data_IF_601292778754
#
_entry.id   IF_601292778754
#
_cell.length_a   1.000
_cell.length_b   1.000
_cell.length_c   1.000
_cell.angle_alpha   90.00
_cell.angle_beta   90.00
_cell.angle_gamma   90.00
#
_symmetry.space_group_name_H-M   'P 1'
#
loop_
_entity.id
_entity.type
_entity.pdbx_description
1 polymer ?
#
# COMPACT_ATOMS: atom_id res chain seq x y z
N UNK A 1 6.61 42.88 26.17
CA UNK A 1 5.58 42.18 25.15
C UNK A 1 4.80 43.13 24.69
N UNK A 2 4.93 43.72 23.34
CA UNK A 2 4.19 44.67 22.79
C UNK A 2 2.98 44.21 22.16
N UNK A 3 1.74 44.89 22.15
CA UNK A 3 0.07 45.05 22.03
C UNK A 3 0.16 44.39 20.34
N UNK A 4 1.07 44.98 20.13
CA UNK A 4 1.15 44.69 18.30
C UNK A 4 1.27 43.21 18.18
N UNK A 5 2.44 42.41 18.84
CA UNK A 5 2.33 41.12 18.43
C UNK A 5 1.15 40.32 18.89
N UNK A 6 0.65 40.48 20.34
CA UNK A 6 -0.75 39.67 20.49
C UNK A 6 -1.69 39.82 19.69
N UNK A 7 -2.13 40.78 19.22
CA UNK A 7 -2.98 41.45 18.18
C UNK A 7 -2.84 40.70 16.62
N UNK A 8 -1.52 40.63 16.14
CA UNK A 8 -1.17 39.17 15.27
C UNK A 8 -1.28 38.22 15.30
N UNK A 9 -1.07 37.60 16.21
CA UNK A 9 -1.10 36.19 17.04
C UNK A 9 -3.09 35.67 16.99
N UNK A 10 -2.97 36.73 17.46
CA UNK A 10 -4.93 36.72 17.07
C UNK A 10 -5.89 36.39 16.03
N UNK A 11 -5.32 37.48 15.31
CA UNK A 11 -5.42 37.60 13.71
C UNK A 11 -5.28 36.05 12.85
N UNK A 12 -4.05 35.75 13.01
CA UNK A 12 -3.64 34.46 12.48
C UNK A 12 -4.93 32.73 13.48
N UNK A 13 -5.23 33.31 14.41
CA UNK A 13 -5.92 32.33 15.27
C UNK A 13 -7.59 32.50 14.69
N UNK A 14 -8.00 33.22 14.28
CA UNK A 14 -8.86 33.85 13.59
C UNK A 14 -9.30 33.44 11.90
N UNK A 15 -8.32 33.46 11.42
CA UNK A 15 -7.80 33.05 9.79
C UNK A 15 -7.67 31.98 9.84
N UNK A 16 -7.26 30.98 10.64
CA UNK A 16 -6.97 29.64 10.87
C UNK A 16 -8.23 28.65 11.45
N UNK A 17 -9.18 29.82 11.86
CA UNK A 17 -10.73 28.66 12.31
C UNK A 17 -11.45 29.18 11.16
N UNK A 18 -11.50 29.68 10.32
CA UNK A 18 -12.37 30.05 9.50
C UNK A 18 -12.19 29.18 8.20
N UNK A 19 -10.67 28.70 8.25
CA UNK A 19 -10.27 27.44 7.36
C UNK A 19 -10.77 26.30 7.54
N UNK A 20 -11.47 25.53 8.80
CA UNK A 20 -11.87 24.66 9.29
C UNK A 20 -12.86 24.10 8.95
N UNK A 21 -13.81 24.60 8.56
CA UNK A 21 -15.31 24.53 7.88
C UNK A 21 -15.58 24.12 6.90
N UNK A 22 -14.90 23.75 5.80
CA UNK A 22 -15.18 23.16 4.27
C UNK A 22 -15.70 21.69 5.17
N UNK A 23 -17.02 21.55 5.76
CA UNK A 23 -17.60 20.16 4.82
C UNK A 23 -17.45 20.18 3.65
N UNK A 24 -16.73 19.26 3.41
CA UNK A 24 -16.58 18.47 1.92
C UNK A 24 -18.00 18.26 1.14
N UNK A 25 -18.87 18.92 0.67
CA UNK A 25 -20.02 18.08 0.41
C UNK A 25 -19.64 17.64 -1.13
N UNK A 26 -20.11 16.26 -0.97
CA UNK A 26 -19.69 15.40 -1.99
C UNK A 26 -19.83 15.75 -2.97
N UNK A 27 -19.44 15.89 -4.16
CA UNK A 27 -19.37 16.57 -5.73
C UNK A 27 -20.76 15.88 -6.73
N UNK A 28 -21.03 15.49 -5.68
CA UNK A 28 -22.26 14.64 -6.18
C UNK A 28 -23.84 15.14 -5.89
N UNK A 29 -24.67 15.33 -6.86
CA UNK A 29 -26.33 14.86 -6.16
C UNK A 29 -26.94 14.69 -5.48
N UNK A 30 -27.75 15.02 -4.73
CA UNK A 30 -28.26 14.65 -3.62
C UNK A 30 -29.47 13.05 -4.17
N UNK A 31 -29.81 13.02 -4.92
CA UNK A 31 -29.96 11.28 -5.77
C UNK A 31 -29.20 11.00 -5.49
N UNK A 32 -28.00 10.71 -5.91
CA UNK A 32 -26.93 9.50 -5.89
C UNK A 32 -25.95 9.31 -4.91
N UNK A 33 -26.17 10.76 -3.85
CA UNK A 33 -25.27 10.14 -2.13
C UNK A 33 -26.33 9.80 -1.47
N UNK A 34 -27.92 9.82 -1.90
CA UNK A 34 -28.75 9.22 -1.15
C UNK A 34 -29.25 7.55 -1.62
N UNK A 35 -29.00 7.17 -2.77
CA UNK A 35 -28.92 6.29 -3.16
C UNK A 35 -27.49 5.20 -2.22
N UNK A 36 -26.46 5.82 -2.41
CA UNK A 36 -25.25 5.18 -1.58
C UNK A 36 -25.51 5.54 -0.24
N UNK A 37 -25.85 5.82 0.33
CA UNK A 37 -26.62 6.08 1.66
C UNK A 37 -27.07 4.92 2.07
N UNK A 38 -28.07 4.23 1.44
CA UNK A 38 -28.82 2.65 1.25
C UNK A 38 -28.23 1.58 0.42
N UNK A 39 -26.93 1.55 -0.06
CA UNK A 39 -26.20 0.99 -0.57
C UNK A 39 -26.21 -0.38 0.40
N UNK A 40 -25.53 -0.30 1.57
CA UNK A 40 -25.52 -1.29 2.76
C UNK A 40 -26.52 -1.62 3.23
N UNK A 41 -27.38 -1.09 3.50
CA UNK A 41 -28.77 -0.87 4.32
C UNK A 41 -29.93 -1.87 3.26
N UNK A 42 -30.26 -1.30 2.43
CA UNK A 42 -30.63 -2.34 1.42
C UNK A 42 -30.72 -1.77 0.07
N UNK A 43 -29.80 -3.29 -0.08
CA UNK A 43 -29.18 -3.12 -1.83
C UNK A 43 -30.25 -3.14 -2.92
N UNK A 44 -31.60 -3.83 -2.58
CA UNK A 44 -32.84 -3.85 -3.53
C UNK A 44 -33.75 -2.84 -3.41
N UNK A 45 -34.03 -2.07 -2.68
CA UNK A 45 -34.69 -0.36 -2.44
C UNK A 45 -33.65 0.25 -3.28
N UNK A 46 -32.16 0.18 -2.66
CA UNK A 46 -31.49 1.34 -3.67
C UNK A 46 -31.31 0.87 -5.27
N UNK A 47 -31.43 -0.53 -5.81
CA UNK A 47 -31.67 -0.68 -7.17
C UNK A 47 -32.84 -0.20 -7.59
N UNK A 48 -33.88 -0.49 -7.02
CA UNK A 48 -35.03 0.21 -7.51
C UNK A 48 -35.28 1.42 -7.83
N UNK A 49 -34.64 2.27 -6.64
CA UNK A 49 -34.15 3.73 -6.58
C UNK A 49 -33.69 4.41 -7.78
N UNK A 50 -32.30 3.36 -7.99
CA UNK A 50 -31.59 4.10 -9.25
C UNK A 50 -32.56 3.50 -10.46
N UNK A 51 -32.93 2.80 -10.79
CA UNK A 51 -33.97 2.53 -11.83
C UNK A 51 -35.07 3.64 -12.47
N UNK A 52 -35.13 4.19 -11.36
CA UNK A 52 -36.07 5.73 -11.39
C UNK A 52 -35.75 7.27 -11.59
N UNK A 53 -34.52 6.92 -11.70
CA UNK A 53 -33.58 7.91 -11.69
C UNK A 53 -33.53 8.11 -13.20
N UNK A 54 -33.63 9.72 -13.70
CA UNK A 54 -33.42 10.29 -15.00
C UNK A 54 -32.22 11.12 -14.98
N UNK A 55 -31.04 10.29 -15.82
CA UNK A 55 -29.59 10.34 -16.19
C UNK A 55 -29.57 11.25 -17.30
N UNK A 56 -30.23 11.67 -18.03
CA UNK A 56 -30.03 12.41 -19.33
C UNK A 56 -29.36 14.10 -18.82
N UNK A 57 -29.82 14.19 -17.69
CA UNK A 57 -29.46 15.37 -17.49
C UNK A 57 -28.03 15.47 -16.41
N UNK A 58 -27.60 14.51 -16.41
CA UNK A 58 -26.18 14.12 -15.50
C UNK A 58 -25.34 14.48 -16.07
N UNK A 59 -24.07 15.56 -15.10
CA UNK A 59 -22.74 15.12 -15.72
C UNK A 59 -21.83 14.17 -15.95
N UNK A 60 -20.80 14.18 -16.54
CA UNK A 60 -20.60 13.29 -16.73
C UNK A 60 -19.56 12.12 -15.82
N UNK A 61 -19.50 13.41 -14.72
CA UNK A 61 -18.99 12.37 -13.62
C UNK A 61 -20.63 12.19 -12.87
N UNK A 62 -21.35 12.38 -12.36
CA UNK A 62 -22.60 12.10 -12.48
C UNK A 62 -22.58 11.06 -13.01
N UNK A 63 -22.65 10.84 -14.61
CA UNK A 63 -23.29 9.35 -14.63
C UNK A 63 -21.98 8.55 -14.29
N UNK A 64 -20.77 8.91 -14.25
CA UNK A 64 -19.52 8.04 -13.78
C UNK A 64 -20.31 7.45 -12.61
N UNK A 65 -20.44 8.48 -11.36
CA UNK A 65 -20.82 7.37 -10.41
C UNK A 65 -22.33 7.07 -10.05
N UNK A 66 -23.11 7.35 -11.20
CA UNK A 66 -24.41 6.28 -11.07
C UNK A 66 -23.90 5.10 -11.49
N UNK A 67 -23.25 4.98 -12.75
CA UNK A 67 -23.07 3.63 -13.52
C UNK A 67 -22.46 2.32 -12.10
N UNK A 68 -21.52 3.29 -11.30
CA UNK A 68 -20.64 2.48 -9.90
C UNK A 68 -21.87 2.03 -9.72
N UNK A 69 -22.70 2.79 -8.58
CA UNK A 69 -23.80 2.83 -7.93
C UNK A 69 -24.68 1.64 -8.53
N UNK A 70 -25.17 1.73 -9.74
CA UNK A 70 -26.19 1.08 -10.42
C UNK A 70 -25.60 -0.44 -10.29
N UNK A 71 -24.18 -0.40 -11.14
CA UNK A 71 -23.15 -1.95 -11.22
C UNK A 71 -23.41 -2.34 -9.95
N UNK A 72 -23.01 -1.37 -8.91
CA UNK A 72 -23.05 -2.26 -7.05
C UNK A 72 -23.87 -2.56 -6.59
N UNK A 73 -25.20 -1.91 -6.83
CA UNK A 73 -26.39 -2.33 -6.71
C UNK A 73 -26.97 -3.59 -7.07
N UNK A 74 -26.51 -3.66 -8.37
CA UNK A 74 -26.87 -5.23 -9.26
C UNK A 74 -26.42 -6.24 -8.67
N UNK A 75 -24.85 -6.49 -8.42
CA UNK A 75 -24.18 -7.18 -7.65
C UNK A 75 -24.34 -7.85 -6.34
N UNK A 76 -24.72 -6.72 -5.24
CA UNK A 76 -25.34 -6.93 -4.31
C UNK A 76 -26.90 -7.26 -4.28
N UNK A 77 -27.44 -7.20 -5.05
CA UNK A 77 -28.83 -7.78 -5.23
C UNK A 77 -28.15 -9.63 -6.13
N UNK A 78 -27.42 -10.24 -6.19
CA UNK A 78 -27.05 -11.18 -6.74
C UNK A 78 -27.38 -11.12 -8.47
N UNK A 79 -27.37 -10.14 -9.22
CA UNK A 79 -28.64 -10.39 -10.13
C UNK A 79 -26.99 -10.28 -11.34
N UNK A 80 -27.25 -10.24 -12.82
CA UNK A 80 -26.38 -10.60 -13.72
C UNK A 80 -25.41 -9.15 -14.05
N UNK A 81 -24.73 -9.49 -14.08
CA UNK A 81 -23.75 -8.45 -14.17
C UNK A 81 -23.20 -8.02 -15.74
N UNK A 82 -23.61 -8.91 -16.66
CA UNK A 82 -23.77 -8.65 -17.97
C UNK A 82 -24.20 -7.41 -18.70
N UNK A 83 -25.23 -7.24 -18.60
CA UNK A 83 -25.68 -6.16 -18.44
C UNK A 83 -25.18 -4.65 -17.91
N UNK A 84 -24.28 -4.75 -17.31
CA UNK A 84 -23.47 -3.70 -16.64
C UNK A 84 -22.10 -2.81 -17.15
N UNK A 85 -21.52 -4.42 -18.38
CA UNK A 85 -20.42 -3.64 -18.93
C UNK A 85 -20.13 -2.26 -19.59
N UNK A 86 -21.39 -1.70 -20.35
CA UNK A 86 -21.05 -0.66 -21.04
C UNK A 86 -21.49 0.37 -19.85
N UNK A 87 -22.07 0.28 -18.56
CA UNK A 87 -22.18 1.33 -17.59
C UNK A 87 -20.78 1.59 -16.70
N UNK A 88 -19.95 0.45 -16.52
CA UNK A 88 -18.74 0.28 -15.83
C UNK A 88 -17.47 0.92 -17.41
N UNK A 89 -18.11 0.49 -17.93
CA UNK A 89 -16.96 1.54 -19.35
C UNK A 89 -16.86 2.52 -19.13
N UNK A 90 -18.12 3.71 -19.37
CA UNK A 90 -18.80 4.65 -19.13
C UNK A 90 -17.98 4.99 -17.51
N UNK A 91 -17.79 4.46 -16.48
CA UNK A 91 -17.13 5.25 -14.75
C UNK A 91 -15.67 4.60 -15.30
N UNK A 92 -14.83 3.91 -16.19
CA UNK A 92 -13.84 3.68 -16.30
C UNK A 92 -13.04 4.71 -17.40
N UNK A 93 -13.88 5.59 -18.32
CA UNK A 93 -13.15 6.78 -19.17
C UNK A 93 -13.68 7.81 -17.85
N UNK A 94 -14.57 7.98 -17.35
CA UNK A 94 -14.31 9.41 -16.66
C UNK A 94 -13.08 9.12 -15.23
N UNK A 95 -13.01 8.07 -14.25
CA UNK A 95 -11.78 7.91 -13.36
C UNK A 95 -10.68 7.79 -14.03
N UNK A 96 -10.19 7.36 -15.53
CA UNK A 96 -9.05 6.74 -16.08
C UNK A 96 -7.70 7.91 -15.77
N UNK A 97 -8.52 9.30 -15.40
CA UNK A 97 -7.57 10.24 -15.13
C UNK A 97 -7.39 10.64 -13.59
N UNK A 98 -8.37 10.21 -12.80
CA UNK A 98 -8.31 10.20 -11.30
C UNK A 98 -8.23 9.03 -10.30
N UNK A 99 -6.65 8.72 -9.99
CA UNK A 99 -6.86 7.86 -9.18
C UNK A 99 -7.17 8.14 -7.81
N UNK A 100 -8.00 6.72 -7.15
CA UNK A 100 -8.80 6.41 -6.21
C UNK A 100 -9.46 5.27 -6.19
N UNK A 101 -10.65 5.20 -4.84
CA UNK A 101 -11.27 4.26 -4.72
C UNK A 101 -12.10 4.17 -5.63
N UNK A 102 -12.84 5.34 -6.32
CA UNK A 102 -13.79 4.83 -7.24
C UNK A 102 -13.46 4.33 -8.60
N UNK A 103 -12.49 5.00 -8.72
CA UNK A 103 -11.63 4.42 -10.04
C UNK A 103 -10.97 2.62 -9.68
N UNK A 104 -10.92 2.45 -8.64
CA UNK A 104 -10.54 1.29 -8.33
C UNK A 104 -12.05 0.17 -8.20
N UNK A 105 -12.86 0.59 -7.71
CA UNK A 105 -13.58 0.06 -7.51
C UNK A 105 -14.54 -0.26 -9.33
N UNK A 106 -13.96 0.78 -10.41
CA UNK A 106 -14.73 0.67 -11.68
C UNK A 106 -13.85 -0.61 -12.23
N UNK A 107 -12.48 -0.88 -12.13
CA UNK A 107 -11.85 -1.68 -12.38
C UNK A 107 -12.43 -3.07 -11.42
N UNK A 108 -12.36 -3.20 -9.83
CA UNK A 108 -13.30 -4.12 -9.93
C UNK A 108 -14.33 -4.84 -10.50
N UNK A 109 -15.39 -3.84 -10.13
CA UNK A 109 -16.74 -3.96 -11.19
C UNK A 109 -16.31 -4.55 -12.91
N UNK A 110 -15.43 -3.86 -13.17
CA UNK A 110 -14.92 -4.86 -14.90
C UNK A 110 -14.41 -5.95 -14.86
N UNK A 111 -13.62 -6.40 -13.66
CA UNK A 111 -12.65 -7.56 -13.55
C UNK A 111 -14.05 -8.71 -13.10
N UNK A 112 -15.36 -8.64 -12.45
CA UNK A 112 -15.85 -9.60 -11.94
C UNK A 112 -16.68 -9.33 -13.28
N UNK A 113 -17.38 -8.50 -14.15
CA UNK A 113 -17.95 -8.54 -15.34
C UNK A 113 -17.37 -9.61 -16.25
N UNK A 114 -16.34 -9.32 -16.66
CA UNK A 114 -15.02 -9.98 -17.45
C UNK A 114 -14.65 -11.57 -16.89
N UNK A 115 -14.75 -11.62 -15.27
CA UNK A 115 -15.10 -13.39 -14.87
C UNK A 115 -16.24 -14.05 -15.46
N UNK A 116 -17.48 -13.33 -14.90
CA UNK A 116 -18.32 -13.72 -15.99
C UNK A 116 -18.61 -13.89 -16.98
N UNK A 117 -17.76 -13.40 -17.84
CA UNK A 117 -17.74 -13.64 -19.83
C UNK A 117 -16.41 -14.60 -19.93
N UNK A 118 -16.16 -15.41 -18.84
CA UNK A 118 -14.90 -16.28 -18.72
C UNK A 118 -13.71 -15.71 -19.50
N UNK A 119 -13.67 -14.37 -19.62
CA UNK A 119 -12.52 -13.85 -19.54
C UNK A 119 -11.57 -13.91 -18.37
N UNK A 120 -11.08 -14.74 -18.23
CA UNK A 120 -10.30 -15.06 -17.02
C UNK A 120 -8.52 -13.94 -17.09
N UNK A 121 -7.94 -13.88 -18.08
CA UNK A 121 -6.94 -13.12 -17.85
C UNK A 121 -6.82 -12.00 -17.81
N UNK A 122 -8.01 -11.17 -18.30
CA UNK A 122 -8.35 -10.10 -18.22
C UNK A 122 -9.16 -9.77 -16.98
N UNK A 123 -9.69 -9.71 -16.38
CA UNK A 123 -10.41 -10.33 -14.88
C UNK A 123 -9.23 -9.79 -13.95
N UNK A 124 -8.50 -10.88 -14.32
CA UNK A 124 -7.25 -10.61 -13.13
C UNK A 124 -6.15 -9.25 -13.34
N UNK A 125 -6.15 -8.95 -14.87
CA UNK A 125 -6.06 -7.87 -15.10
C UNK A 125 -6.13 -6.88 -14.61
N UNK A 126 -7.61 -6.68 -14.50
CA UNK A 126 -8.37 -5.35 -13.85
C UNK A 126 -7.94 -5.50 -12.39
N UNK A 127 -8.20 -7.36 -11.72
CA UNK A 127 -8.14 -6.94 -10.02
C UNK A 127 -6.78 -6.01 -9.80
N UNK A 128 -5.43 -6.64 -10.59
CA UNK A 128 -4.61 -5.90 -10.48
C UNK A 128 -4.05 -4.79 -10.48
N UNK A 129 -5.23 -4.10 -11.52
CA UNK A 129 -4.80 -2.79 -12.28
C UNK A 129 -5.65 -1.72 -10.96
N UNK A 130 -6.93 -2.36 -10.52
CA UNK A 130 -7.70 -1.93 -9.28
C UNK A 130 -6.82 -1.39 -7.86
N UNK A 131 -5.92 -2.58 -7.90
CA UNK A 131 -5.28 -2.68 -6.56
C UNK A 131 -4.44 -1.32 -6.48
N UNK A 132 -3.91 -1.19 -7.87
CA UNK A 132 -2.85 0.34 -7.99
C UNK A 132 -3.59 1.88 -7.74
N UNK A 133 -4.82 1.17 -7.45
CA UNK A 133 -5.69 2.71 -7.44
C UNK A 133 -5.86 2.95 -5.21
N UNK A 134 -5.38 1.82 -4.79
CA UNK A 134 -6.03 1.33 -3.02
C UNK A 134 -4.48 1.62 -2.81
N UNK A 135 -3.80 2.28 -2.62
CA UNK A 135 -2.73 2.39 -1.64
C UNK A 135 -2.20 2.23 -0.01
N UNK A 136 -3.76 3.44 0.57
CA UNK A 136 -4.07 3.73 1.75
C UNK A 136 -4.38 2.70 2.61
N UNK A 137 -4.84 3.05 3.95
CA UNK A 137 -5.71 1.63 5.02
C UNK A 137 -6.59 2.13 4.94
N UNK A 138 -7.41 3.15 4.79
CA UNK A 138 -8.82 3.51 5.29
C UNK A 138 -9.93 2.30 5.59
N UNK A 139 -10.97 2.33 5.84
CA UNK A 139 -11.84 1.42 5.62
C UNK A 139 -12.18 1.24 4.61
N UNK A 140 -12.43 1.95 3.84
CA UNK A 140 -12.99 2.05 2.67
C UNK A 140 -12.12 1.05 1.32
N UNK A 141 -10.42 1.32 1.40
CA UNK A 141 -10.16 0.75 0.86
C UNK A 141 -9.53 -0.44 1.19
N UNK A 142 -9.53 -1.05 2.72
CA UNK A 142 -9.46 -1.97 3.06
C UNK A 142 -10.14 -3.39 2.75
N UNK A 143 -11.70 -2.55 2.56
CA UNK A 143 -13.11 -3.53 1.78
C UNK A 143 -12.74 -3.22 0.52
N UNK A 144 -12.19 -2.66 -0.13
CA UNK A 144 -12.10 -2.59 -1.46
C UNK A 144 -11.01 -4.01 -1.80
N UNK A 145 -10.14 -3.63 -1.10
CA UNK A 145 -8.58 -4.74 -1.07
C UNK A 145 -8.69 -5.64 -0.82
N UNK A 146 -9.84 -5.94 0.34
CA UNK A 146 -10.87 -7.48 0.71
C UNK A 146 -11.41 -8.28 -0.70
N UNK A 147 -12.16 -7.38 -0.92
CA UNK A 147 -12.80 -7.85 -2.32
C UNK A 147 -12.20 -8.21 -3.98
N UNK A 148 -10.87 -7.37 -4.01
CA UNK A 148 -10.15 -7.74 -4.80
C UNK A 148 -9.39 -9.08 -4.28
N UNK A 149 -8.57 -9.47 -3.35
CA UNK A 149 -8.00 -10.39 -3.30
C UNK A 149 -9.07 -11.62 -2.89
N UNK A 150 -10.25 -11.51 -2.81
CA UNK A 150 -11.02 -12.28 -2.98
C UNK A 150 -11.73 -12.87 -4.10
N UNK A 151 -11.77 -11.98 -5.03
CA UNK A 151 -11.83 -12.09 -6.42
C UNK A 151 -10.89 -12.68 -7.42
N UNK A 152 -10.04 -12.62 -7.05
CA UNK A 152 -7.99 -13.10 -7.49
C UNK A 152 -8.26 -14.40 -6.55
N UNK A 153 -8.69 -14.65 -5.44
CA UNK A 153 -8.50 -16.26 -4.63
C UNK A 153 -9.21 -17.22 -5.54
N UNK A 154 -10.62 -16.38 -5.93
CA UNK A 154 -11.75 -17.27 -6.81
C UNK A 154 -11.13 -17.38 -8.63
N UNK A 155 -11.12 -16.76 -8.97
CA UNK A 155 -9.77 -16.86 -10.08
C UNK A 155 -9.04 -17.81 -10.39
N UNK A 156 -7.94 -17.67 -8.88
CA UNK A 156 -6.86 -18.70 -9.09
C UNK A 156 -7.86 -20.23 -8.25
N UNK A 157 -8.64 -20.44 -7.69
CA UNK A 157 -9.21 -21.15 -7.68
C UNK A 157 -9.67 -22.05 -8.50
N UNK A 158 -10.39 -21.67 -9.75
CA UNK A 158 -10.84 -21.64 -10.80
C UNK A 158 -9.99 -22.43 -11.75
N UNK A 159 -8.73 -21.77 -11.52
CA UNK A 159 -7.74 -22.38 -12.38
C UNK A 159 -6.83 -22.98 -11.99
N UNK A 160 -7.33 -24.31 -11.35
CA UNK A 160 -6.49 -24.73 -10.18
C UNK A 160 -5.15 -24.41 -9.33
N UNK A 161 -4.68 -23.20 -9.57
CA UNK A 161 -3.41 -22.46 -8.70
C UNK A 161 -4.15 -22.78 -7.26
N UNK A 162 -4.09 -23.41 -6.53
CA UNK A 162 -4.55 -23.61 -5.03
C UNK A 162 -3.59 -22.69 -4.11
N UNK A 163 -2.47 -22.54 -4.24
CA UNK A 163 -1.62 -22.14 -3.10
C UNK A 163 -1.84 -20.99 -3.23
N UNK A 164 -1.72 -20.38 -4.89
CA UNK A 164 -2.39 -18.70 -5.09
C UNK A 164 -3.57 -18.44 -4.61
N UNK A 165 -4.42 -19.02 -4.94
CA UNK A 165 -6.00 -19.17 -4.53
C UNK A 165 -5.91 -18.70 -2.98
N UNK A 166 -5.38 -19.49 -1.77
CA UNK A 166 -4.95 -19.82 -0.64
C UNK A 166 -4.39 -18.42 -0.09
N UNK A 167 -3.42 -17.90 -0.83
CA UNK A 167 -2.54 -16.75 -0.40
C UNK A 167 -3.67 -15.36 -0.56
N UNK A 168 -4.51 -15.48 -1.42
CA UNK A 168 -5.14 -14.08 -1.95
C UNK A 168 -6.26 -15.01 -0.97
N UNK A 169 -7.25 -15.54 -0.75
CA UNK A 169 -7.73 -15.49 0.13
C UNK A 169 -7.18 -15.11 1.80
N UNK A 170 -6.27 -15.40 1.75
CA UNK A 170 -5.57 -14.63 3.56
C UNK A 170 -5.28 -13.46 3.29
N UNK A 171 -4.63 -12.79 1.97
CA UNK A 171 -4.80 -11.24 2.14
C UNK A 171 -6.18 -11.11 2.26
N UNK A 172 -7.52 -11.54 1.36
CA UNK A 172 -8.50 -11.27 1.84
C UNK A 172 -8.77 -10.83 3.63
N UNK A 173 -8.56 -12.32 4.36
CA UNK A 173 -8.84 -12.24 5.39
C UNK A 173 -8.40 -10.94 6.47
N UNK A 174 -6.55 -11.14 6.45
CA UNK A 174 -6.03 -10.28 6.90
C UNK A 174 -6.68 -8.34 6.75
N UNK A 175 -7.19 -8.36 5.02
CA UNK A 175 -7.59 -6.65 4.88
C UNK A 175 -9.13 -6.62 6.14
N UNK A 176 -10.10 -8.08 6.21
CA UNK A 176 -11.56 -7.58 6.62
C UNK A 176 -11.00 -7.79 7.96
N UNK A 177 -9.97 -8.62 8.84
CA UNK A 177 -9.46 -8.41 10.13
C UNK A 177 -9.53 -7.22 10.54
N UNK A 178 -8.60 -6.28 9.81
CA UNK A 178 -8.61 -4.88 10.33
C UNK A 178 -10.19 -3.40 10.30
N UNK A 179 -11.31 -4.52 9.76
CA UNK A 179 -12.25 -4.11 9.48
C UNK A 179 -13.08 -3.88 11.13
N UNK A 180 -12.57 -4.80 11.54
CA UNK A 180 -13.48 -5.75 12.92
C UNK A 180 -14.95 -5.93 12.17
N UNK A 181 -15.30 -6.40 11.41
CA UNK A 181 -16.40 -6.60 10.31
C UNK A 181 -16.20 -8.42 10.22
N UNK A 182 -17.28 -9.04 11.05
CA UNK A 182 -17.17 -10.34 11.39
C UNK A 182 -17.99 -10.71 9.94
N UNK A 183 -18.95 -10.30 9.33
CA UNK A 183 -19.45 -10.70 8.22
C UNK A 183 -18.33 -10.46 6.95
N UNK A 184 -17.81 -9.72 6.81
CA UNK A 184 -16.31 -9.35 5.87
C UNK A 184 -15.32 -10.78 6.08
N UNK A 185 -15.14 -11.15 7.18
CA UNK A 185 -13.89 -12.17 7.55
C UNK A 185 -14.71 -13.71 7.37
N UNK A 186 -16.21 -14.26 7.64
CA UNK A 186 -16.70 -15.53 7.17
C UNK A 186 -15.91 -16.03 6.32
N UNK A 187 -16.00 -15.15 4.78
CA UNK A 187 -16.28 -15.70 3.46
C UNK A 187 -14.53 -15.96 3.49
N UNK A 188 -13.82 -15.43 3.29
CA UNK A 188 -12.35 -15.58 3.46
C UNK A 188 -12.22 -17.28 4.10
N UNK A 189 -12.13 -17.13 5.51
CA UNK A 189 -12.41 -18.12 5.90
C UNK A 189 -12.48 -19.20 5.55
N UNK A 190 -13.92 -18.92 4.93
CA UNK A 190 -14.76 -20.68 4.29
C UNK A 190 -13.94 -21.03 2.98
N UNK A 191 -13.19 -20.29 2.31
CA UNK A 191 -12.91 -20.42 1.13
C UNK A 191 -11.51 -20.84 1.18
N UNK A 192 -10.66 -20.42 2.41
CA UNK A 192 -9.23 -20.66 2.91
C UNK A 192 -9.87 -22.37 2.84
N UNK A 193 -10.68 -22.53 3.89
CA UNK A 193 -10.87 -24.55 4.02
C UNK A 193 -11.37 -24.82 3.05
N UNK A 194 -12.06 -24.37 2.10
CA UNK A 194 -12.55 -25.22 1.12
C UNK A 194 -10.86 -25.39 -0.25
N UNK A 195 -9.94 -24.39 -0.26
CA UNK A 195 -8.93 -24.45 -1.14
C UNK A 195 -8.33 -25.89 0.09
N UNK A 196 -8.04 -26.17 1.49
CA UNK A 196 -7.53 -27.05 1.94
C UNK A 196 -8.02 -28.41 1.48
N UNK A 197 -9.33 -28.10 1.12
CA UNK A 197 -10.29 -29.46 1.05
C UNK A 197 -10.15 -30.12 -0.09
N UNK A 198 -9.56 -29.09 -0.91
CA UNK A 198 -9.05 -29.72 -2.55
C UNK A 198 -7.77 -30.24 -2.40
N UNK A 199 -6.77 -29.73 -1.71
CA UNK A 199 -5.68 -30.43 -1.71
C UNK A 199 -5.38 -31.49 -0.40
N UNK A 200 -6.43 -31.99 -0.42
CA UNK A 200 -6.39 -33.09 0.88
C UNK A 200 -5.73 -32.77 2.27
N UNK A 201 -5.71 -31.80 2.45
CA UNK A 201 -5.59 -31.38 4.08
C UNK A 201 -6.61 -31.19 4.95
N UNK A 202 -7.24 -31.92 5.45
CA UNK A 202 -8.21 -32.45 6.22
C UNK A 202 -8.38 -31.06 7.83
N UNK A 203 -6.66 -31.23 8.46
CA UNK A 203 -7.01 -31.29 9.28
C UNK A 203 -7.00 -29.36 9.40
N UNK A 204 -6.41 -28.42 8.55
CA UNK A 204 -6.30 -27.07 8.32
C UNK A 204 -7.78 -26.74 7.34
N UNK A 205 -8.20 -27.63 6.95
CA UNK A 205 -9.88 -27.30 6.05
C UNK A 205 -10.60 -27.12 7.32
N UNK A 206 -10.77 -28.05 8.48
CA UNK A 206 -11.69 -28.32 8.86
C UNK A 206 -11.31 -26.87 10.40
N UNK A 207 -10.25 -26.79 10.41
CA UNK A 207 -9.98 -25.61 11.31
C UNK A 207 -10.46 -24.25 10.98
N UNK A 208 -10.04 -23.85 9.57
CA UNK A 208 -11.20 -22.94 8.69
C UNK A 208 -12.39 -22.62 8.54
N UNK A 209 -13.04 -23.65 8.36
CA UNK A 209 -14.34 -24.31 7.83
C UNK A 209 -15.31 -23.99 9.53
N UNK A 210 -14.88 -24.51 10.66
CA UNK A 210 -14.96 -24.40 11.94
C UNK A 210 -14.94 -22.98 12.62
N UNK A 211 -14.03 -22.03 12.07
CA UNK A 211 -14.02 -20.64 12.57
C UNK A 211 -15.17 -19.74 11.54
N UNK A 212 -15.35 -20.33 10.39
CA UNK A 212 -16.32 -19.60 9.63
C UNK A 212 -17.74 -19.66 9.99
N UNK A 213 -18.10 -20.97 10.05
CA UNK A 213 -19.30 -21.37 10.89
C UNK A 213 -19.54 -21.00 12.28
N UNK A 214 -18.56 -20.61 13.28
CA UNK A 214 -18.87 -19.86 14.54
C UNK A 214 -19.46 -18.74 14.20
N UNK A 215 -18.88 -18.00 13.29
CA UNK A 215 -18.75 -16.31 12.76
C UNK A 215 -20.53 -16.31 11.99
N UNK A 216 -20.31 -17.00 11.04
CA UNK A 216 -22.03 -17.46 10.66
C UNK A 216 -23.25 -17.87 11.25
N UNK A 217 -22.55 -18.45 12.45
CA UNK A 217 -23.75 -18.85 13.33
C UNK A 217 -24.46 -17.62 14.19
N UNK A 218 -23.32 -16.64 14.70
CA UNK A 218 -22.87 -15.30 15.38
C UNK A 218 -23.78 -14.59 14.89
N UNK A 219 -24.01 -14.51 13.46
CA UNK A 219 -24.49 -13.92 12.29
C UNK A 219 -25.88 -14.22 12.17
N UNK A 220 -26.48 -15.33 12.51
CA UNK A 220 -27.64 -15.88 12.22
C UNK A 220 -27.90 -16.09 10.62
N UNK A 221 -26.72 -16.33 9.75
CA UNK A 221 -26.45 -16.39 8.33
C UNK A 221 -26.71 -17.56 7.88
N UNK A 222 -28.04 -18.58 8.34
CA UNK A 222 -28.69 -19.46 7.62
C UNK A 222 -27.76 -19.97 6.83
N UNK A 223 -27.48 -19.17 5.45
CA UNK A 223 -27.31 -19.63 4.33
C UNK A 223 -26.27 -20.22 4.22
N UNK A 224 -25.47 -19.31 4.34
CA UNK A 224 -23.74 -19.47 4.91
C UNK A 224 -23.89 -20.88 5.75
N UNK A 225 -23.93 -20.67 6.67
CA UNK A 225 -23.78 -22.13 7.47
C UNK A 225 -24.25 -23.12 6.65
N UNK A 226 -25.59 -23.30 5.91
CA UNK A 226 -25.68 -24.43 4.99
C UNK A 226 -24.37 -24.84 4.15
N UNK A 227 -23.78 -24.03 3.34
CA UNK A 227 -22.63 -23.52 2.58
C UNK A 227 -21.68 -24.73 3.03
N UNK A 228 -21.18 -24.01 4.38
CA UNK A 228 -20.08 -24.30 4.89
C UNK A 228 -20.43 -26.19 5.52
N UNK A 229 -21.32 -26.17 5.72
CA UNK A 229 -21.92 -27.53 6.37
C UNK A 229 -21.85 -28.61 5.37
N UNK A 230 -22.16 -28.21 4.02
CA UNK A 230 -21.40 -28.42 2.46
C UNK A 230 -20.49 -29.30 2.55
N UNK A 231 -19.63 -28.23 2.60
CA UNK A 231 -18.22 -27.94 2.42
C UNK A 231 -17.23 -29.16 3.25
N UNK A 232 -17.72 -29.25 4.66
CA UNK A 232 -17.40 -30.42 5.67
C UNK A 232 -17.85 -31.17 5.29
N UNK A 233 -19.04 -31.66 4.84
CA UNK A 233 -19.54 -33.13 4.37
C UNK A 233 -18.73 -33.26 3.45
N UNK A 234 -18.39 -32.78 1.90
CA UNK A 234 -17.53 -33.28 1.17
C UNK A 234 -15.97 -33.54 1.42
N UNK A 235 -15.52 -33.05 2.63
CA UNK A 235 -14.10 -33.35 3.11
C UNK A 235 -14.13 -34.06 4.39
N UNK A 236 -15.03 -34.98 4.26
CA UNK A 236 -14.97 -35.99 5.64
C UNK A 236 -14.93 -37.48 5.33
N UNK A 237 -13.76 -37.99 5.83
CA UNK A 237 -13.70 -39.31 5.28
C UNK A 237 -14.62 -40.35 5.79
N UNK A 238 -15.13 -39.96 6.78
CA UNK A 238 -16.20 -40.59 7.34
C UNK A 238 -17.69 -40.02 6.78
N UNK A 239 -17.44 -41.66 6.07
CA UNK A 239 -19.63 -41.35 5.62
C UNK A 239 -20.25 -40.84 6.23
N UNK A 240 -20.79 -41.48 7.86
CA UNK A 240 -21.82 -41.20 8.50
C UNK A 240 -21.43 -39.32 9.04
N UNK A 241 -20.95 -39.17 9.45
CA UNK A 241 -19.46 -37.94 9.20
C UNK A 241 -20.47 -37.18 8.37
N UNK A 242 -20.20 -37.49 7.24
CA UNK A 242 -20.14 -36.85 5.95
C UNK A 242 -21.80 -36.96 5.89
N UNK A 243 -22.80 -37.52 6.10
CA UNK A 243 -24.16 -37.46 6.23
C UNK A 243 -24.73 -36.89 6.66
N UNK A 244 -24.24 -36.16 8.17
CA UNK A 244 -24.30 -35.36 9.38
C UNK A 244 -24.31 -34.27 8.70
N UNK A 245 -23.41 -33.86 8.72
CA UNK A 245 -22.92 -32.35 7.97
C UNK A 245 -23.93 -32.30 6.49
N UNK A 246 -23.90 -32.75 5.72
CA UNK A 246 -24.97 -33.10 4.75
C UNK A 246 -26.61 -32.76 5.29
N UNK A 247 -26.84 -33.35 6.13
CA UNK A 247 -28.32 -33.12 7.06
C UNK A 247 -28.43 -32.00 7.87
N UNK A 248 -27.07 -31.38 8.30
CA UNK A 248 -27.20 -29.86 8.87
C UNK A 248 -26.97 -29.45 7.60
N UNK A 249 -25.94 -29.29 6.70
CA UNK A 249 -26.77 -28.74 5.56
C UNK A 249 -27.90 -28.42 5.20
N UNK A 250 -28.84 -29.39 5.12
CA UNK A 250 -30.14 -29.26 4.48
C UNK A 250 -31.22 -28.18 5.49
N UNK A 251 -30.75 -28.74 6.86
CA UNK A 251 -31.57 -28.14 7.48
C UNK A 251 -31.41 -26.43 7.96
N UNK A 252 -30.56 -26.14 7.45
CA UNK A 252 -29.85 -24.75 7.39
C UNK A 252 -30.21 -24.18 5.58
N UNK A 253 -30.61 -24.76 4.80
CA UNK A 253 -30.77 -24.52 3.66
C UNK A 253 -32.45 -23.38 3.77
N UNK A 254 -32.25 -22.52 2.94
CA UNK A 254 -33.03 -21.08 3.15
C UNK A 254 -33.44 -21.92 1.42
N UNK A 255 -35.20 -20.94 1.57
CA UNK A 255 -36.32 -20.98 -0.05
C UNK A 255 -35.47 -21.35 -0.81
N UNK A 256 -33.91 -20.16 -0.52
CA UNK A 256 -33.42 -19.90 -2.10
C UNK A 256 -32.27 -20.38 -2.09
N UNK A 257 -31.65 -21.07 -1.45
CA UNK A 257 -30.43 -21.58 -0.76
C UNK A 257 -30.62 -22.70 -2.24
N UNK A 258 -29.07 -23.29 -2.22
CA UNK A 258 -28.13 -23.84 -3.71
C UNK A 258 -28.80 -25.77 -3.10
N UNK A 259 -30.01 -25.92 -3.53
CA UNK A 259 -30.19 -27.55 -3.23
C UNK A 259 -29.77 -28.53 -4.56
N UNK A 260 -29.66 -27.69 -5.38
CA UNK A 260 -29.07 -28.87 -6.51
C UNK A 260 -27.42 -28.97 -6.39
N UNK A 261 -26.67 -28.48 -5.77
CA UNK A 261 -25.25 -28.71 -4.87
C UNK A 261 -25.72 -29.87 -4.11
N UNK A 262 -26.35 -29.90 -3.35
CA UNK A 262 -26.50 -30.86 -2.04
C UNK A 262 -27.38 -31.79 -2.37
N UNK A 263 -27.88 -31.98 -3.85
CA UNK A 263 -28.15 -33.12 -4.15
C UNK A 263 -26.93 -34.04 -4.92
N UNK A 264 -26.60 -33.47 -5.24
CA UNK A 264 -25.12 -34.09 -5.98
C UNK A 264 -24.09 -34.70 -4.35
N UNK A 265 -24.53 -34.30 -3.35
CA UNK A 265 -23.70 -34.26 -2.47
C UNK A 265 -24.32 -35.79 -1.46
N UNK A 266 -25.61 -35.84 -1.21
CA UNK A 266 -26.59 -36.89 -1.21
C UNK A 266 -26.67 -37.88 -2.03
N UNK A 267 -26.90 -37.49 -3.48
CA UNK A 267 -26.26 -38.66 -4.37
C UNK A 267 -24.85 -39.64 -4.08
N UNK A 268 -23.82 -38.34 -4.17
CA UNK A 268 -22.68 -39.27 -4.16
C UNK A 268 -22.44 -40.23 -2.49
N UNK A 269 -22.65 -39.41 -1.63
CA UNK A 269 -22.89 -39.98 -0.26
C UNK A 269 -23.33 -41.37 -0.37
N UNK A 270 -24.47 -41.61 -1.08
CA UNK A 270 -25.49 -42.90 -0.81
C UNK A 270 -24.94 -44.15 -1.98
N UNK A 271 -24.11 -43.24 -3.06
CA UNK A 271 -23.25 -44.15 -3.68
C UNK A 271 -22.75 -44.74 -3.35
N UNK A 272 -21.57 -44.01 -2.32
CA UNK A 272 -20.19 -44.52 -1.41
C UNK A 272 -20.93 -45.43 -0.21
N UNK A 273 -22.34 -45.34 -0.01
CA UNK A 273 -23.13 -46.70 0.99
C UNK A 273 -23.29 -47.63 0.17
N UNK A 274 -23.13 -47.44 -1.22
CA UNK A 274 -24.13 -48.67 -2.04
C UNK A 274 -25.61 -48.67 -2.31
N UNK A 275 -25.93 -47.40 -1.46
CA UNK A 275 -27.61 -47.62 -1.42
C UNK A 275 -28.14 -46.86 -3.30
N UNK A 276 -28.17 -47.45 -4.08
CA UNK A 276 -28.10 -47.08 -5.04
C UNK A 276 -29.54 -46.51 -6.04
N UNK A 277 -30.34 -47.04 -5.31
CA UNK A 277 -31.65 -46.33 -5.79
C UNK A 277 -32.02 -44.97 -4.79
N UNK A 278 -31.54 -44.33 -3.92
CA UNK A 278 -31.50 -43.39 -2.94
C UNK A 278 -30.16 -42.48 -4.02
N UNK A 279 -29.26 -42.75 -4.00
CA UNK A 279 -28.35 -42.33 -5.06
C UNK A 279 -29.07 -41.63 -6.36
N UNK A 280 -29.32 -42.58 -7.28
CA UNK A 280 -29.94 -42.51 -8.33
C UNK A 280 -31.21 -41.04 -8.21
N UNK A 281 -31.77 -41.16 -7.02
CA UNK A 281 -33.49 -40.56 -6.68
C UNK A 281 -32.53 -38.90 -6.72
N UNK A 282 -31.68 -39.09 -6.36
CA UNK A 282 -30.97 -37.54 -5.71
C UNK A 282 -29.84 -37.31 -7.43
N UNK A 283 -29.70 -37.67 -8.24
CA UNK A 283 -28.70 -37.26 -8.86
C UNK A 283 -29.38 -37.29 -10.13
N UNK A 284 -30.42 -38.10 -10.27
CA UNK A 284 -31.83 -37.37 -11.45
C UNK A 284 -32.27 -36.42 -11.44
N UNK A 285 -32.18 -35.16 -9.83
CA UNK A 285 -33.10 -34.55 -9.86
C UNK A 285 -32.54 -33.36 -10.79
N UNK A 286 -30.98 -33.32 -10.98
CA UNK A 286 -29.89 -32.97 -11.83
C UNK A 286 -29.91 -32.56 -12.99
N UNK A 287 -30.25 -33.77 -13.15
CA UNK A 287 -30.44 -34.01 -15.15
C UNK A 287 -31.34 -33.19 -15.11
N UNK A 288 -33.05 -32.56 -14.90
CA UNK A 288 -33.92 -31.82 -15.10
C UNK A 288 -33.27 -30.34 -14.82
N UNK A 289 -32.29 -30.02 -14.39
CA UNK A 289 -31.87 -28.65 -14.00
C UNK A 289 -31.75 -27.87 -14.91
N UNK A 290 -31.61 -26.81 -15.08
CA UNK A 290 -30.69 -26.03 -16.20
C UNK A 290 -28.99 -25.98 -15.84
N UNK A 291 -28.68 -26.18 -14.96
CA UNK A 291 -26.99 -26.21 -14.17
C UNK A 291 -26.30 -27.63 -15.16
N UNK A 292 -25.69 -26.91 -16.37
CA UNK A 292 -24.95 -27.57 -17.29
C UNK A 292 -23.43 -28.44 -16.70
N UNK A 293 -22.64 -27.71 -15.47
CA UNK A 293 -21.62 -28.03 -14.94
C UNK A 293 -22.43 -29.52 -13.83
N UNK A 294 -23.34 -29.42 -12.76
CA UNK A 294 -23.41 -30.04 -12.13
C UNK A 294 -24.55 -31.63 -13.05
N UNK A 295 -25.12 -31.03 -14.50
CA UNK A 295 -24.99 -32.46 -15.04
C UNK A 295 -24.41 -33.53 -15.31
N UNK A 296 -23.15 -32.82 -15.66
CA UNK A 296 -21.82 -33.11 -15.89
C UNK A 296 -21.40 -34.26 -14.98
N UNK A 297 -21.11 -33.87 -13.77
CA UNK A 297 -20.90 -34.28 -12.36
C UNK A 297 -21.53 -35.42 -12.22
N UNK A 298 -23.40 -35.57 -12.13
CA UNK A 298 -23.92 -36.37 -11.65
C UNK A 298 -24.18 -37.16 -12.81
N UNK A 299 -23.98 -37.15 -13.98
CA UNK A 299 -23.46 -38.17 -15.07
C UNK A 299 -22.60 -39.49 -15.04
N UNK A 300 -21.44 -38.73 -13.81
CA UNK A 300 -20.39 -39.54 -13.97
C UNK A 300 -20.59 -40.20 -12.61
N UNK A 301 -21.17 -39.44 -11.50
CA UNK A 301 -21.94 -40.57 -10.15
C UNK A 301 -23.42 -41.35 -10.96
N UNK A 302 -24.06 -41.15 -12.00
CA UNK A 302 -24.82 -42.08 -12.29
C UNK A 302 -24.54 -43.04 -13.53
N UNK A 303 -23.39 -42.96 -14.35
CA UNK A 303 -22.42 -44.07 -14.72
C UNK A 303 -22.31 -45.23 -13.55
N UNK A 304 -21.42 -44.34 -12.81
CA UNK A 304 -21.35 -45.90 -11.48
C UNK A 304 -21.83 -46.40 -10.54
N UNK A 305 -23.16 -45.70 -10.64
CA UNK A 305 -24.49 -46.91 -10.31
C UNK A 305 -24.51 -47.35 -11.09
N UNK A 306 -24.96 -47.46 -12.23
CA UNK A 306 -25.44 -48.59 -13.70
C UNK A 306 -24.75 -49.21 -13.80
N UNK A 307 -23.32 -48.98 -13.42
CA UNK A 307 -22.72 -49.85 -13.64
C UNK A 307 -22.35 -51.17 -12.36
N UNK A 308 -22.56 -50.51 -11.26
CA UNK A 308 -22.44 -51.47 -10.23
C UNK A 308 -23.97 -52.45 -10.14
N UNK A 309 -24.79 -52.10 -11.06
CA UNK A 309 -25.85 -52.90 -10.66
C UNK A 309 -26.26 -53.42 -12.25
N UNK A 310 -24.79 -53.59 -12.92
CA UNK A 310 -24.75 -54.27 -14.40
C UNK A 310 -25.26 -53.43 -15.65
N UNK A 311 -25.72 -52.60 -15.89
CA UNK A 311 -26.53 -52.05 -16.79
C UNK A 311 -25.33 -51.21 -17.57
N UNK A 312 -24.55 -52.12 -18.30
CA UNK A 312 -23.14 -51.45 -18.65
C UNK A 312 -23.80 -50.63 -19.88
N UNK A 313 -24.66 -50.69 -20.51
CA UNK A 313 -25.02 -49.67 -21.82
C UNK A 313 -25.30 -48.40 -21.33
N UNK A 314 -26.35 -48.21 -20.20
CA UNK A 314 -26.71 -46.84 -19.28
C UNK A 314 -25.34 -46.31 -18.42
N UNK A 315 -24.93 -47.04 -18.57
CA UNK A 315 -23.27 -46.55 -17.46
C UNK A 315 -22.96 -46.21 -18.83
N UNK A 316 -22.04 -46.63 -19.81
CA UNK A 316 -21.92 -46.57 -21.04
C UNK A 316 -21.82 -45.09 -21.65
N UNK A 317 -23.51 -44.73 -22.08
CA UNK A 317 -24.09 -43.57 -22.07
C UNK A 317 -23.56 -42.28 -20.91
N UNK A 318 -23.62 -42.62 -19.99
CA UNK A 318 -23.45 -41.41 -18.83
C UNK A 318 -22.17 -41.11 -19.12
N UNK A 319 -21.06 -42.09 -18.80
CA UNK A 319 -20.13 -42.14 -19.21
C UNK A 319 -19.59 -41.11 -20.36
N UNK A 320 -19.91 -41.69 -21.69
CA UNK A 320 -19.97 -40.68 -22.79
C UNK A 320 -20.17 -39.66 -22.89
N UNK A 321 -21.32 -39.13 -22.65
CA UNK A 321 -22.25 -38.17 -21.84
C UNK A 321 -20.96 -36.85 -21.08
N UNK A 322 -20.38 -37.53 -19.86
CA UNK A 322 -19.34 -37.09 -18.95
C UNK A 322 -18.03 -36.54 -20.09
N UNK A 323 -17.63 -37.58 -20.70
CA UNK A 323 -16.83 -37.62 -21.15
C UNK A 323 -16.49 -36.59 -22.08
N UNK A 324 -17.43 -36.65 -23.28
CA UNK A 324 -17.58 -35.42 -24.40
C UNK A 324 -18.22 -34.05 -23.85
N UNK A 325 -18.24 -34.00 -22.34
CA UNK A 325 -18.76 -32.67 -22.29
C UNK A 325 -17.22 -31.92 -20.65
N UNK A 326 -16.46 -32.81 -20.76
CA UNK A 326 -15.57 -32.27 -19.35
C UNK A 326 -14.34 -31.78 -20.03
N UNK A 327 -14.44 -32.03 -21.20
CA UNK A 327 -13.18 -31.51 -22.13
C UNK A 327 -13.43 -29.85 -22.22
N UNK A 328 -14.60 -29.43 -22.39
CA UNK A 328 -15.63 -27.97 -22.49
C UNK A 328 -15.17 -26.99 -21.49
N UNK A 329 -15.40 -27.39 -19.88
CA UNK A 329 -15.08 -27.34 -18.28
C UNK A 329 -12.98 -26.76 -18.65
N UNK A 330 -12.28 -28.25 -19.33
CA UNK A 330 -10.84 -27.96 -18.78
C UNK A 330 -10.29 -26.77 -20.44
N UNK A 331 -10.82 -26.66 -21.37
CA UNK A 331 -10.79 -25.61 -22.84
C UNK A 331 -10.69 -24.30 -22.09
N UNK A 332 -11.84 -24.25 -21.41
CA UNK A 332 -12.06 -22.40 -20.69
C UNK A 332 -10.84 -22.30 -20.05
N UNK A 333 -10.38 -23.34 -18.75
CA UNK A 333 -9.07 -22.92 -17.95
C UNK A 333 -7.77 -22.87 -18.50
N UNK A 334 -7.68 -21.67 -19.11
CA UNK A 334 -5.88 -21.25 -19.23
C UNK A 334 -4.96 -20.85 -18.08
N UNK A 335 -4.88 -22.39 -17.25
CA UNK A 335 -4.67 -22.24 -15.91
C UNK A 335 -2.61 -21.70 -16.34
N UNK A 336 -2.00 -22.05 -17.58
CA UNK A 336 -0.89 -21.34 -17.80
C UNK A 336 -0.39 -20.22 -18.19
N UNK A 337 -1.67 -19.46 -18.49
CA UNK A 337 -1.37 -17.93 -19.21
C UNK A 337 -1.62 -17.17 -17.52
N UNK A 338 -3.06 -17.55 -16.86
CA UNK A 338 -3.26 -16.59 -15.70
C UNK A 338 -1.82 -16.99 -14.72
N UNK A 339 -1.02 -18.09 -14.65
CA UNK A 339 0.34 -17.94 -13.90
C UNK A 339 0.96 -17.24 -14.40
N UNK A 340 1.73 -17.37 -15.88
CA UNK A 340 2.58 -16.55 -16.69
C UNK A 340 2.21 -14.92 -16.20
N UNK A 341 1.11 -14.69 -16.29
CA UNK A 341 0.43 -13.29 -16.21
C UNK A 341 0.77 -12.77 -14.50
N UNK A 342 0.20 -13.75 -13.60
CA UNK A 342 0.25 -13.45 -12.23
C UNK A 342 2.08 -12.79 -11.72
N UNK A 343 2.90 -14.17 -12.06
CA UNK A 343 4.29 -13.97 -12.32
C UNK A 343 5.05 -12.40 -12.75
N UNK A 344 3.95 -12.35 -14.04
CA UNK A 344 4.67 -10.95 -14.47
C UNK A 344 4.15 -9.81 -13.44
N UNK A 345 2.92 -9.67 -13.27
CA UNK A 345 2.60 -8.42 -12.50
C UNK A 345 3.62 -8.65 -11.22
N UNK A 346 3.28 -9.99 -10.32
CA UNK A 346 4.50 -10.08 -8.94
C UNK A 346 6.06 -9.23 -9.29
N UNK A 347 7.08 -9.76 -10.61
CA UNK A 347 8.05 -9.04 -11.02
C UNK A 347 8.07 -7.66 -11.17
N UNK A 348 7.02 -6.95 -11.54
CA UNK A 348 6.63 -5.66 -11.91
C UNK A 348 6.87 -5.25 -10.66
N UNK A 349 5.89 -5.20 -9.76
CA UNK A 349 5.37 -4.73 -8.50
C UNK A 349 6.84 -4.93 -7.47
N UNK A 350 7.91 -6.18 -7.57
CA UNK A 350 9.30 -6.42 -7.30
C UNK A 350 10.13 -5.17 -7.61
N UNK A 351 10.58 -5.18 -8.82
CA UNK A 351 11.02 -3.90 -9.72
C UNK A 351 10.76 -2.76 -9.32
N UNK A 352 9.42 -2.13 -9.40
CA UNK A 352 9.38 -1.38 -8.65
C UNK A 352 9.81 -0.53 -7.47
N UNK A 353 9.24 -1.40 -6.40
CA UNK A 353 9.79 -1.69 -4.91
C UNK A 353 11.17 -1.98 -5.15
N UNK A 354 12.01 -2.44 -5.82
CA UNK A 354 13.96 -2.17 -5.67
C UNK A 354 14.45 -0.90 -6.10
N UNK A 355 13.34 -0.28 -7.43
CA UNK A 355 13.90 0.79 -7.87
C UNK A 355 14.00 1.78 -6.79
N UNK A 356 12.35 1.87 -6.46
CA UNK A 356 12.00 2.83 -5.06
C UNK A 356 13.49 2.69 -3.68
N UNK A 357 13.41 1.08 -3.39
CA UNK A 357 14.30 1.40 -2.62
C UNK A 357 16.44 2.39 -3.01
N UNK A 358 16.42 1.69 -4.05
CA UNK A 358 17.32 2.08 -4.81
C UNK A 358 17.78 3.59 -4.57
N UNK A 359 16.43 4.26 -4.72
CA UNK A 359 16.38 5.71 -4.86
C UNK A 359 16.62 6.20 -3.77
N UNK A 360 16.21 5.96 -2.69
CA UNK A 360 16.16 6.35 -1.05
C UNK A 360 17.43 5.89 -0.88
N UNK A 361 18.29 4.94 -1.33
CA UNK A 361 19.59 4.62 -0.73
C UNK A 361 20.55 5.56 -1.18
N UNK A 362 20.21 5.69 -2.58
CA UNK A 362 21.11 6.98 -3.32
C UNK A 362 21.02 8.79 -2.83
N UNK A 363 19.59 8.60 -2.38
CA UNK A 363 19.50 10.00 -1.95
C UNK A 363 19.73 9.94 0.04
N UNK A 364 20.04 8.58 0.76
CA UNK A 364 20.47 8.96 2.03
C UNK A 364 21.84 8.87 1.90
N UNK A 365 22.70 8.29 0.35
CA UNK A 365 23.93 8.47 0.24
C UNK A 365 24.79 9.65 0.04
N UNK A 366 23.98 10.17 -1.20
CA UNK A 366 23.98 11.77 -1.33
C UNK A 366 24.24 12.97 -0.84
N UNK A 367 23.22 12.44 0.44
CA UNK A 367 23.08 13.49 1.85
C UNK A 367 24.11 13.23 3.14
N UNK A 368 24.34 11.87 2.90
CA UNK A 368 26.10 11.95 4.09
C UNK A 368 27.22 12.59 3.27
N UNK A 369 27.10 12.16 1.79
CA UNK A 369 28.51 13.06 1.06
C UNK A 369 28.65 14.80 1.21
N UNK A 370 27.33 14.89 1.21
CA UNK A 370 27.03 16.33 1.04
C UNK A 370 27.58 16.89 2.65
N UNK A 371 26.75 16.02 3.59
CA UNK A 371 27.58 16.77 5.01
C UNK A 371 28.93 16.59 5.48
N UNK A 372 29.79 15.48 4.98
CA UNK A 372 31.03 15.27 5.09
C UNK A 372 31.61 16.41 4.08
N UNK A 373 30.97 16.84 2.91
CA UNK A 373 31.59 17.98 2.20
C UNK A 373 31.70 18.84 2.94
N UNK A 374 30.58 19.64 3.82
CA UNK A 374 30.37 20.50 4.72
C UNK A 374 31.35 21.03 5.93
N UNK A 375 31.56 19.17 6.58
CA UNK A 375 32.80 19.37 7.59
C UNK A 375 34.18 19.42 7.03
N UNK A 376 34.52 18.93 5.90
CA UNK A 376 35.96 19.49 5.65
C UNK A 376 36.05 21.04 5.34
N UNK A 377 34.67 21.75 4.67
CA UNK A 377 34.74 23.21 4.30
C UNK A 377 34.99 23.89 5.06
N UNK A 378 34.52 23.33 6.62
CA UNK A 378 34.54 24.19 7.94
C UNK A 378 35.94 23.42 8.15
N UNK A 379 36.21 22.98 8.51
CA UNK A 379 37.45 22.39 9.09
C UNK A 379 39.25 22.98 8.21
N UNK A 380 38.27 23.25 6.54
CA UNK A 380 39.12 24.05 6.30
C UNK A 380 39.79 25.71 6.66
N UNK A 381 38.16 26.50 6.88
CA UNK A 381 38.31 27.78 7.34
C UNK A 381 38.84 27.88 8.53
N UNK A 382 38.53 26.55 9.61
CA UNK A 382 38.66 26.48 10.55
C UNK A 382 40.67 26.61 10.34
N UNK A 383 40.79 25.75 10.40
CA UNK A 383 42.49 25.43 9.84
C UNK A 383 43.37 27.21 9.26
N UNK A 384 42.83 27.94 8.24
CA UNK A 384 42.82 28.67 7.70
C UNK A 384 43.22 30.17 8.64
N UNK A 385 42.40 30.12 9.65
CA UNK A 385 41.95 30.52 10.91
C UNK A 385 42.72 30.71 11.67
N UNK A 386 43.33 29.66 12.46
CA UNK A 386 44.52 28.57 13.29
C UNK A 386 45.42 29.56 12.75
N UNK A 387 45.91 29.18 11.17
CA UNK A 387 47.03 29.92 10.79
C UNK A 387 47.36 31.38 10.31
N UNK A 388 46.30 31.79 10.35
CA UNK A 388 46.20 33.25 10.00
C UNK A 388 46.83 33.60 11.79
N UNK A 389 45.83 33.23 12.81
CA UNK A 389 46.32 33.35 14.26
C UNK A 389 47.84 33.21 14.37
N UNK A 390 48.52 32.01 14.58
CA UNK A 390 49.68 31.57 14.65
C UNK A 390 50.82 32.54 13.86
N UNK A 391 50.57 33.37 13.08
CA UNK A 391 51.05 34.14 11.18
C UNK A 391 51.19 35.64 12.20
N UNK A 392 50.17 36.44 13.02
CA UNK A 392 50.00 37.41 13.53
C UNK A 392 50.73 37.25 14.81
N UNK A 393 50.71 36.19 15.73
CA UNK A 393 51.31 36.05 16.79
C UNK A 393 52.50 36.29 16.91
N UNK A 394 53.16 35.54 15.41
CA UNK A 394 54.59 35.58 15.49
C UNK A 394 55.21 36.92 15.02
N UNK A 395 54.34 37.20 13.94
CA UNK A 395 54.27 38.81 13.91
C UNK A 395 54.37 40.17 15.00
N UNK A 396 53.52 40.18 15.86
CA UNK A 396 53.29 40.66 17.17
C UNK A 396 54.64 40.21 17.81
N UNK A 397 55.23 39.16 17.78
CA UNK A 397 55.97 38.95 18.50
C UNK A 397 57.90 39.63 18.00
N UNK A 398 57.77 39.64 16.79
CA UNK A 398 58.99 39.99 16.21
C UNK A 398 58.84 41.49 16.11
N UNK A 399 57.76 42.34 15.91
CA UNK A 399 57.66 43.85 16.23
C UNK A 399 57.91 44.31 17.64
N UNK A 400 57.65 43.03 18.53
CA UNK A 400 58.04 43.98 19.99
C UNK A 400 59.45 43.61 20.50
N UNK A 401 59.90 42.68 19.81
CA UNK A 401 61.56 42.50 20.46
C UNK A 401 62.44 43.48 19.24
N UNK A 402 62.06 43.76 18.10
CA UNK A 402 62.60 44.88 17.13
C UNK A 402 62.35 45.99 17.91
N UNK A 403 61.21 46.61 18.95
CA UNK A 403 60.77 47.55 19.52
C UNK A 403 62.04 47.82 20.91
N UNK A 404 61.69 46.41 21.11
CA UNK A 404 62.56 46.45 22.20
C UNK A 404 64.25 46.59 22.21
N UNK A 405 64.72 46.16 20.87
CA UNK A 405 66.21 46.14 20.69
C UNK A 405 66.57 47.74 20.09
N UNK A 406 65.55 48.73 19.34
CA UNK A 406 64.92 50.09 19.59
C UNK A 406 65.75 50.66 20.81
N UNK A 407 64.77 50.46 21.89
CA UNK A 407 65.18 51.08 22.91
C UNK A 407 66.55 51.16 23.65
N UNK A 408 66.88 49.81 23.37
CA UNK A 408 68.19 49.55 23.69
C UNK A 408 69.15 50.79 22.98
N UNK A 409 68.99 51.01 21.84
CA UNK A 409 69.76 51.73 21.12
C UNK A 409 69.31 53.25 21.48
N UNK A 410 68.47 53.66 21.46
CA UNK A 410 68.36 54.69 22.49
C UNK A 410 68.99 55.01 23.56
N UNK A 411 68.40 54.25 24.31
CA UNK A 411 69.38 54.59 26.11
C UNK A 411 71.07 54.56 25.72
N UNK A 412 71.33 53.36 24.87
CA UNK A 412 72.86 53.67 24.51
C UNK A 412 73.40 54.98 23.96
N UNK A 413 72.60 55.78 23.22
CA UNK A 413 73.15 56.83 22.36
C UNK A 413 72.92 58.01 23.32
N UNK A 414 71.32 57.51 24.17
CA UNK A 414 71.78 59.03 24.94
C UNK A 414 73.11 58.82 26.24
N UNK A 415 73.34 57.75 26.73
CA UNK A 415 74.67 57.85 27.76
C UNK A 415 75.99 58.13 26.90
N UNK A 416 75.93 57.84 25.61
CA UNK A 416 77.00 58.10 24.81
C UNK A 416 76.96 59.45 24.60
N UNK A 417 75.94 60.16 24.26
CA UNK A 417 76.00 61.88 24.18
C UNK A 417 76.27 62.66 25.36
N UNK A 418 75.19 61.98 26.65
CA UNK A 418 75.99 62.11 27.99
C UNK A 418 77.26 62.19 28.44
N UNK A 419 77.98 61.37 28.13
CA UNK A 419 79.34 61.01 28.77
C UNK A 419 80.16 62.44 27.43
N UNK A 420 79.38 62.38 26.08
CA UNK A 420 80.54 63.40 25.31
C UNK A 420 80.17 64.90 26.12
N UNK A 421 79.26 65.03 26.08
CA UNK A 421 78.97 66.48 26.89
C UNK A 421 79.84 66.63 28.17
N UNK A 422 80.14 65.89 28.82
CA UNK A 422 80.69 65.57 30.22
C UNK A 422 81.79 65.77 30.13
N UNK A 423 82.75 65.32 29.08
CA UNK A 423 84.03 65.32 28.60
C UNK A 423 84.89 67.07 28.43
N UNK A 424 83.81 67.81 28.47
CA UNK A 424 84.35 69.32 27.99
C UNK A 424 85.54 69.76 26.91
N UNK A 425 85.06 68.37 25.77
CA UNK A 425 86.09 68.35 24.48
C UNK A 425 84.79 69.06 23.39
N UNK A 426 85.50 70.21 22.34
CA UNK A 426 85.27 70.85 21.55
C UNK A 426 84.89 69.76 20.05
N UNK A 427 83.69 68.89 20.37
CA UNK A 427 83.47 67.74 19.43
C UNK A 427 82.01 67.66 19.09
N UNK A 428 81.47 69.61 18.61
CA UNK A 428 80.06 69.52 18.34
C UNK A 428 80.03 68.52 17.42
N UNK A 429 80.47 68.11 16.21
CA UNK A 429 80.12 67.51 14.96
C UNK A 429 79.71 66.20 15.08
N UNK A 430 80.93 65.21 16.17
CA UNK A 430 80.51 64.12 16.88
C UNK A 430 79.28 64.11 17.87
N UNK A 431 78.86 64.87 18.62
CA UNK A 431 77.89 65.28 18.97
C UNK A 431 76.72 65.94 18.21
N UNK A 432 76.76 66.39 17.57
CA UNK A 432 75.44 66.02 16.36
C UNK A 432 75.52 65.29 15.02
N UNK A 433 76.23 64.10 14.92
CA UNK A 433 76.27 62.75 14.25
C UNK A 433 74.92 62.20 14.87
N UNK A 434 75.83 62.12 16.03
CA UNK A 434 74.90 61.21 17.65
C UNK A 434 73.32 61.53 17.69
N UNK A 435 73.34 62.40 17.80
CA UNK A 435 72.05 63.47 17.80
C UNK A 435 71.06 63.01 16.34
N UNK A 436 71.57 63.20 15.66
CA UNK A 436 70.80 62.63 14.14
C UNK A 436 70.82 61.27 14.39
N UNK A 437 71.78 60.32 14.23
CA UNK A 437 71.71 58.99 14.83
C UNK A 437 70.52 58.38 15.42
N UNK A 438 70.43 59.08 16.97
CA UNK A 438 69.56 58.81 18.06
C UNK A 438 67.57 59.35 17.50
N UNK A 439 67.67 60.72 16.68
CA UNK A 439 66.64 61.30 16.10
C UNK A 439 66.04 59.95 14.81
N UNK A 440 66.93 59.40 14.54
CA UNK A 440 66.76 58.08 13.03
C UNK A 440 66.05 57.09 14.06
N UNK A 441 66.76 56.58 14.78
CA UNK A 441 66.29 55.51 15.92
C UNK A 441 65.22 55.78 16.63
N UNK A 442 64.61 56.68 17.00
CA UNK A 442 63.40 57.26 17.22
C UNK A 442 62.24 57.31 16.21
N UNK A 443 62.86 57.53 15.06
CA UNK A 443 61.37 57.46 14.47
C UNK A 443 61.89 56.42 13.64
N UNK A 444 62.23 55.14 13.78
CA UNK A 444 62.14 54.07 13.28
C UNK A 444 61.39 53.40 14.90
N UNK A 445 61.86 53.61 16.25
CA UNK A 445 61.08 53.24 17.21
C UNK A 445 59.73 53.58 16.98
N UNK A 446 58.97 54.36 16.29
CA UNK A 446 58.09 55.24 16.32
C UNK A 446 56.78 54.44 15.54
N UNK A 447 57.95 54.05 14.36
CA UNK A 447 57.01 53.35 12.99
C UNK A 447 56.64 52.14 13.79
N UNK A 448 57.61 50.84 14.28
CA UNK A 448 57.61 49.91 14.67
C UNK A 448 56.05 50.16 15.76
N UNK A 449 55.77 50.76 16.43
CA UNK A 449 55.41 51.18 17.39
C UNK A 449 53.67 51.31 16.64
N UNK A 450 53.89 52.52 15.74
CA UNK A 450 52.44 52.51 14.87
C UNK A 450 51.69 51.09 14.30
N UNK A 451 52.97 50.27 13.76
CA UNK A 451 52.52 49.10 13.16
C UNK A 451 52.43 47.76 14.08
N UNK A 452 53.03 48.04 15.00
CA UNK A 452 52.79 46.75 16.53
C UNK A 452 51.41 47.51 16.61
N UNK A 453 50.93 48.88 16.85
CA UNK A 453 49.79 49.36 17.26
C UNK A 453 48.62 48.46 16.15
N UNK A 454 48.50 48.84 14.36
CA UNK A 454 47.99 48.13 13.58
C UNK A 454 47.73 46.61 13.81
N UNK A 455 49.08 45.91 13.84
CA UNK A 455 48.42 44.76 14.56
C UNK A 455 48.23 44.05 15.37
N UNK A 456 48.34 44.81 16.56
CA UNK A 456 47.46 44.32 17.39
C UNK A 456 45.92 44.69 17.22
N UNK A 457 45.44 45.75 17.19
CA UNK A 457 44.27 46.08 16.65
C UNK A 457 44.12 44.76 15.67
N UNK A 458 44.57 44.67 14.78
CA UNK A 458 43.77 44.13 13.73
C UNK A 458 43.58 42.50 14.15
N UNK A 459 44.58 41.87 15.05
CA UNK A 459 44.89 40.79 15.40
C UNK A 459 43.29 40.48 16.65
N UNK A 460 43.28 41.89 17.70
CA UNK A 460 42.21 41.55 18.32
C UNK A 460 40.32 41.38 17.30
N UNK A 461 40.78 42.15 16.48
CA UNK A 461 39.15 41.79 16.22
C UNK A 461 39.46 40.79 15.13
N UNK A 462 40.03 40.26 14.76
CA UNK A 462 40.37 38.94 14.57
C UNK A 462 39.94 38.08 15.33
N UNK A 463 40.15 37.69 16.64
CA UNK A 463 39.97 37.13 17.81
C UNK A 463 38.79 36.97 18.25
N UNK A 464 38.28 38.75 18.16
CA UNK A 464 36.58 38.84 17.98
C UNK A 464 36.03 38.01 17.15
N UNK A 465 36.21 37.85 16.32
CA UNK A 465 35.28 37.29 15.12
C UNK A 465 35.46 35.50 14.66
N UNK A 466 36.36 34.93 15.95
CA UNK A 466 36.56 33.76 16.06
C UNK A 466 36.10 33.19 17.30
N UNK A 467 35.54 34.00 18.32
CA UNK A 467 34.44 33.29 19.42
C UNK A 467 32.88 33.44 18.72
#
# INVERSE_FOLDING_TARGET
>A
MNKTFVGFIFLLFLVSGVVSCQRSSSPYPYSLRYADSLMEISPERTLAYLRKLDVSTYSAGDRAYFSLLFTQATDKNMLSLLPCDSLIDTALDYYIKKDGVNWAKAWLYKGRIQKKMNMTEQALKSCFTALQGVEGNTGEELKLKGMLYEDMGSIYLHQSLYQKAFDAFYRSYQCDSLLNDHRLVMYPLSNMGWVRVIQGKTVEAFYYLNQSIQLALRLNDSAFVSDIYERMSLNCENVDSAFLYAHLSHQYLTKDGDSISLWLTFGDLYLDKQELDSAEYYLKRILDTADFKRKILASYSLAEVEKIRGNYQRAFEYQSYYGDNIDSIFLLNKASDIERLAYKYDSEAKVVKEKQRFLIQQLCYGGVLFLLVIIVIFQCIYRRRQIARLLYEQRITYLNEKTALSQLQIERLEVQISALKQSGMEREQEIDLKQAELCCVIDEKARLRNCLFMETSIFKHIRELST
#
